data_IF_802591526592
#
_entry.id   IF_802591526592
#
_cell.length_a   1.000
_cell.length_b   1.000
_cell.length_c   1.000
_cell.angle_alpha   90.00
_cell.angle_beta   90.00
_cell.angle_gamma   90.00
#
_symmetry.space_group_name_H-M   'P 1'
#
loop_
_entity.id
_entity.type
_entity.pdbx_description
1 polymer ?
#
# COMPACT_ATOMS: atom_id res chain seq x y z
N UNK A 1 0.78 5.65 -13.63
CA UNK A 1 -0.57 5.52 -13.73
C UNK A 1 -1.99 6.59 -14.26
N UNK A 2 -1.57 7.35 -13.28
CA UNK A 2 -2.54 8.57 -13.25
C UNK A 2 -2.69 9.28 -14.52
N UNK A 3 -1.44 9.56 -14.84
CA UNK A 3 -1.42 10.56 -16.29
C UNK A 3 -2.37 9.69 -17.47
N UNK A 4 -1.76 8.33 -17.52
CA UNK A 4 -2.20 7.37 -18.49
C UNK A 4 -3.75 6.90 -18.17
N UNK A 5 -4.38 7.06 -17.03
CA UNK A 5 -5.74 7.12 -17.03
C UNK A 5 -6.34 8.30 -17.09
N UNK A 6 -5.96 9.37 -17.02
CA UNK A 6 -6.32 10.71 -17.82
C UNK A 6 -6.24 10.66 -18.79
N UNK A 7 -5.46 10.52 -19.63
CA UNK A 7 -5.82 10.52 -21.07
C UNK A 7 -6.60 9.83 -21.58
N UNK A 8 -7.01 8.17 -21.24
CA UNK A 8 -7.74 7.49 -21.48
C UNK A 8 -9.39 8.38 -20.61
N UNK A 9 -9.50 9.37 -20.38
CA UNK A 9 -10.70 10.23 -19.85
C UNK A 9 -11.08 10.17 -18.33
N UNK A 10 -10.69 9.50 -17.63
CA UNK A 10 -10.38 9.29 -16.17
C UNK A 10 -10.24 10.72 -15.60
N UNK A 11 -11.37 11.12 -15.05
CA UNK A 11 -11.41 12.23 -14.51
C UNK A 11 -10.99 12.39 -12.36
N UNK A 12 -9.88 13.24 -12.17
CA UNK A 12 -9.37 13.10 -11.12
C UNK A 12 -9.50 14.38 -10.44
N UNK A 13 -10.02 14.28 -8.78
CA UNK A 13 -10.30 15.20 -7.83
C UNK A 13 -9.24 15.07 -6.80
N UNK A 14 -9.08 16.28 -6.44
CA UNK A 14 -7.77 16.96 -5.24
C UNK A 14 -7.51 17.99 -4.87
N UNK A 15 -7.88 18.40 -3.86
CA UNK A 15 -8.34 17.91 -2.67
C UNK A 15 -9.61 17.38 -2.37
N UNK A 16 -10.46 16.46 -2.25
CA UNK A 16 -11.86 15.76 -1.57
C UNK A 16 -11.61 14.77 -0.82
N UNK A 17 -12.73 14.80 -0.01
CA UNK A 17 -12.92 13.39 1.02
C UNK A 17 -14.01 12.68 0.78
N UNK A 18 -14.25 11.69 0.51
CA UNK A 18 -15.32 11.02 0.55
C UNK A 18 -16.43 11.10 2.41
N UNK A 19 -17.28 11.73 2.47
CA UNK A 19 -17.93 11.71 3.93
C UNK A 19 -18.92 10.62 4.20
N UNK A 20 -19.23 10.66 2.88
CA UNK A 20 -20.57 9.52 3.17
C UNK A 20 -20.87 8.74 2.48
N UNK A 21 -21.47 7.45 2.32
CA UNK A 21 -21.68 6.28 1.35
C UNK A 21 -22.92 5.95 1.34
N UNK A 22 -23.76 6.09 0.46
CA UNK A 22 -25.10 5.28 0.18
C UNK A 22 -25.18 4.55 -0.77
N UNK A 23 -25.36 3.17 -0.36
CA UNK A 23 -25.56 2.14 -1.62
C UNK A 23 -27.28 1.91 -1.56
N UNK A 24 -27.30 1.80 -3.13
CA UNK A 24 -28.99 1.32 -3.24
C UNK A 24 -28.51 0.46 -4.50
N UNK A 25 -30.33 -0.37 -5.02
CA UNK A 25 -29.92 -1.11 -5.77
C UNK A 25 -29.80 -0.70 -7.29
N UNK A 26 -29.61 0.69 -7.52
CA UNK A 26 -29.67 1.69 -8.24
C UNK A 26 -27.92 2.05 -8.59
N UNK A 27 -27.17 1.43 -7.64
CA UNK A 27 -25.87 1.73 -7.42
C UNK A 27 -25.40 2.72 -6.16
N UNK A 28 -24.45 4.13 -6.23
CA UNK A 28 -23.77 4.64 -5.18
C UNK A 28 -23.51 5.56 -4.71
N UNK A 29 -23.92 6.62 -4.18
CA UNK A 29 -24.02 7.94 -3.78
C UNK A 29 -22.88 8.47 -2.62
N UNK A 30 -21.81 9.00 -3.20
CA UNK A 30 -20.71 9.78 -2.29
C UNK A 30 -20.95 11.04 -1.94
N UNK A 31 -20.88 11.19 -0.70
CA UNK A 31 -21.33 12.51 -0.33
C UNK A 31 -19.29 13.15 -0.53
N UNK A 32 -19.22 14.00 -0.48
CA UNK A 32 -17.96 15.15 0.01
C UNK A 32 -17.89 16.01 0.57
N UNK A 33 -16.76 16.18 1.40
CA UNK A 33 -16.30 18.13 1.96
C UNK A 33 -16.58 18.68 1.54
N UNK A 34 -16.32 18.55 -0.11
CA UNK A 34 -16.62 20.12 -0.78
C UNK A 34 -18.14 20.38 -1.09
N UNK A 35 -19.09 19.73 -0.56
CA UNK A 35 -20.41 19.87 -0.32
C UNK A 35 -21.24 19.29 -1.53
N UNK A 36 -19.99 18.84 -2.41
CA UNK A 36 -20.60 18.18 -3.85
C UNK A 36 -21.37 16.77 -3.81
N UNK A 37 -22.07 16.08 -4.44
CA UNK A 37 -22.31 14.84 -4.89
C UNK A 37 -21.60 13.95 -5.41
N UNK A 38 -21.36 12.63 -5.59
CA UNK A 38 -21.03 12.26 -6.79
C UNK A 38 -21.74 10.68 -7.07
N UNK A 39 -22.32 10.61 -8.25
CA UNK A 39 -23.30 9.47 -8.24
C UNK A 39 -23.08 8.36 -9.17
N UNK A 40 -22.39 7.31 -8.92
CA UNK A 40 -21.91 6.14 -9.88
C UNK A 40 -22.85 4.57 -9.88
N UNK A 41 -22.32 3.92 -10.58
CA UNK A 41 -23.22 2.48 -10.92
C UNK A 41 -21.97 1.76 -10.04
N UNK A 42 -20.97 1.80 -9.95
CA UNK A 42 -20.37 1.01 -8.95
C UNK A 42 -19.42 2.20 -8.49
N UNK A 43 -18.38 1.39 -7.04
CA UNK A 43 -17.71 2.24 -6.57
C UNK A 43 -16.64 1.18 -6.10
N UNK A 44 -15.28 1.34 -6.12
CA UNK A 44 -14.35 0.23 -5.43
C UNK A 44 -12.99 1.43 -4.11
N UNK A 45 -13.45 0.77 -3.55
CA UNK A 45 -12.85 1.52 -2.04
C UNK A 45 -11.23 0.94 -2.44
N UNK A 46 -10.24 1.78 -2.16
CA UNK A 46 -8.85 1.87 -2.58
C UNK A 46 -8.12 2.27 -1.52
N UNK A 47 -8.48 2.40 -0.05
CA UNK A 47 -8.38 3.78 1.22
C UNK A 47 -7.32 3.09 1.66
N UNK A 48 -6.05 1.89 1.45
CA UNK A 48 -5.53 1.17 2.33
C UNK A 48 -5.72 0.81 3.73
N UNK A 49 -5.70 1.27 5.09
CA UNK A 49 -6.04 0.97 5.70
C UNK A 49 -6.92 1.61 6.59
N UNK A 50 -7.67 3.23 5.95
CA UNK A 50 -8.96 3.23 6.31
C UNK A 50 -9.87 3.41 5.52
N UNK A 51 -11.02 2.21 6.87
CA UNK A 51 -12.05 1.53 5.67
C UNK A 51 -13.55 2.52 6.04
N UNK A 52 -14.01 2.61 5.04
CA UNK A 52 -14.82 2.99 5.36
C UNK A 52 -16.07 2.84 6.34
N UNK A 53 -16.93 3.51 6.71
CA UNK A 53 -17.92 3.20 7.78
C UNK A 53 -18.96 2.72 6.90
N UNK A 54 -19.44 0.92 7.61
CA UNK A 54 -20.14 0.07 7.01
C UNK A 54 -19.77 -0.81 6.59
N UNK A 55 -18.10 -0.91 6.30
CA UNK A 55 -17.43 -1.46 5.72
C UNK A 55 -16.54 -2.43 6.38
N UNK A 56 -16.84 -4.19 6.91
CA UNK A 56 -16.33 -4.51 7.61
C UNK A 56 -14.54 -4.58 7.81
N UNK A 57 -13.94 -4.45 8.64
CA UNK A 57 -12.60 -4.18 9.04
C UNK A 57 -11.79 -5.61 9.43
N UNK A 58 -11.89 -6.38 8.84
CA UNK A 58 -11.10 -7.59 9.57
C UNK A 58 -10.24 -7.68 10.43
N UNK A 59 -9.79 -7.42 11.36
CA UNK A 59 -8.81 -7.97 12.75
C UNK A 59 -7.52 -7.47 12.12
N UNK A 60 -7.10 -6.40 11.73
CA UNK A 60 -5.87 -5.77 11.19
C UNK A 60 -4.85 -5.02 12.03
N UNK A 61 -3.63 -4.69 12.20
CA UNK A 61 -3.29 -4.22 13.23
C UNK A 61 -2.68 -3.02 12.23
N UNK A 62 -2.34 -1.84 12.41
CA UNK A 62 -1.38 -0.91 11.60
C UNK A 62 0.29 -0.42 13.02
N UNK A 63 1.17 -0.99 12.19
CA UNK A 63 2.36 -1.04 12.59
C UNK A 63 3.05 0.20 11.80
N UNK A 64 4.40 0.38 12.98
CA UNK A 64 4.94 1.48 11.69
C UNK A 64 5.99 0.42 11.08
N UNK A 65 6.56 1.19 9.93
CA UNK A 65 7.37 0.38 8.93
C UNK A 65 8.84 1.41 8.80
N UNK A 66 9.84 1.62 8.52
CA UNK A 66 11.19 2.31 8.39
C UNK A 66 11.99 2.30 7.18
N UNK A 67 12.25 3.23 6.70
CA UNK A 67 13.37 3.08 4.94
C UNK A 67 13.75 4.24 4.86
N UNK A 68 15.19 3.90 4.18
CA UNK A 68 16.32 5.23 3.86
C UNK A 68 16.40 4.81 1.89
N UNK A 69 16.56 6.21 1.55
CA UNK A 69 17.13 5.97 0.54
C UNK A 69 18.29 6.73 0.18
N UNK A 70 19.56 6.28 -0.54
CA UNK A 70 20.58 7.05 -0.13
C UNK A 70 20.50 7.97 -1.89
N UNK A 71 21.51 8.96 -1.84
CA UNK A 71 21.98 9.75 -2.81
C UNK A 71 21.90 8.87 -4.31
N UNK A 72 22.13 9.38 -5.34
CA UNK A 72 21.95 8.44 -6.61
C UNK A 72 23.39 8.02 -6.98
N UNK A 73 23.18 7.35 -7.99
CA UNK A 73 24.54 6.34 -8.14
C UNK A 73 25.59 5.84 -7.11
N UNK A 74 24.73 5.49 -5.96
CA UNK A 74 25.30 4.67 -4.41
C UNK A 74 26.00 3.47 -5.69
N UNK A 75 27.23 2.71 -5.03
CA UNK A 75 28.11 2.28 -5.68
C UNK A 75 28.05 0.82 -4.54
N UNK A 76 27.15 -0.17 -5.80
CA UNK A 76 26.20 -1.39 -4.97
C UNK A 76 26.86 -2.63 -6.25
N UNK A 77 27.54 -3.78 -5.59
CA UNK A 77 27.13 -4.98 -6.22
C UNK A 77 26.40 -5.09 -7.53
N UNK A 78 26.81 -5.11 -8.72
CA UNK A 78 25.99 -5.42 -9.92
C UNK A 78 24.73 -6.20 -10.12
N UNK A 79 25.16 -7.43 -9.17
CA UNK A 79 23.63 -8.08 -8.88
C UNK A 79 22.74 -7.84 -8.17
N UNK A 80 22.80 -6.36 -7.40
CA UNK A 80 21.76 -5.85 -6.79
C UNK A 80 21.20 -4.87 -7.81
N UNK A 81 21.22 -4.27 -8.63
CA UNK A 81 20.72 -4.14 -9.53
C UNK A 81 19.44 -4.45 -10.05
N UNK A 82 19.29 -5.68 -10.17
CA UNK A 82 18.26 -6.72 -10.87
C UNK A 82 17.74 -6.98 -9.75
N UNK A 83 18.29 -7.62 -8.30
CA UNK A 83 17.60 -8.16 -7.11
C UNK A 83 16.73 -7.53 -6.27
N UNK A 84 16.06 -7.72 -5.32
CA UNK A 84 15.54 -7.77 -4.23
C UNK A 84 15.64 -8.53 -3.20
N UNK A 85 16.90 -8.31 -2.21
CA UNK A 85 17.19 -8.97 -0.75
C UNK A 85 16.24 -8.88 -0.19
N UNK A 86 15.44 -10.08 0.83
CA UNK A 86 14.59 -9.73 1.90
C UNK A 86 15.36 -10.83 2.77
N UNK A 87 16.09 -10.22 4.53
CA UNK A 87 15.99 -11.31 5.03
C UNK A 87 14.84 -11.85 5.89
N UNK A 88 15.13 -13.25 5.80
CA UNK A 88 14.24 -14.29 6.70
C UNK A 88 14.72 -13.62 8.38
N UNK A 89 14.43 -12.74 8.69
CA UNK A 89 15.14 -12.56 10.14
C UNK A 89 14.09 -11.48 10.65
N UNK A 90 13.40 -11.46 11.80
CA UNK A 90 12.39 -10.34 12.94
C UNK A 90 13.45 -9.62 13.56
N UNK A 91 13.57 -8.32 13.22
CA UNK A 91 12.53 -7.34 12.23
C UNK A 91 13.49 -7.55 11.16
N UNK A 92 13.19 -7.63 9.66
CA UNK A 92 13.68 -7.73 8.89
C UNK A 92 14.27 -7.03 7.99
N UNK A 93 15.31 -7.38 7.33
CA UNK A 93 15.85 -6.44 5.98
C UNK A 93 15.71 -6.51 4.79
N UNK A 94 15.41 -5.38 4.30
CA UNK A 94 15.25 -5.53 2.46
C UNK A 94 16.02 -4.89 1.91
N UNK A 95 16.35 -4.74 0.75
CA UNK A 95 17.70 -3.54 -0.03
C UNK A 95 17.32 -4.36 -1.94
N UNK A 96 16.82 -3.08 -1.70
CA UNK A 96 17.00 -2.77 -3.81
C UNK A 96 17.34 -1.75 -4.16
N UNK A 97 18.00 -1.38 -5.56
CA UNK A 97 18.38 -0.80 -6.93
C UNK A 97 16.88 0.16 -6.60
N UNK A 98 16.91 1.39 -7.08
CA UNK A 98 16.14 1.88 -7.85
C UNK A 98 16.79 2.46 -9.40
N UNK A 99 15.99 2.74 -9.97
CA UNK A 99 15.91 3.01 -11.35
C UNK A 99 17.16 4.02 -11.44
N UNK A 100 17.14 4.76 -10.83
CA UNK A 100 18.17 6.18 -10.76
C UNK A 100 19.32 5.59 -10.24
N UNK A 101 19.67 4.54 -9.96
CA UNK A 101 20.58 4.22 -8.89
C UNK A 101 20.80 4.40 -7.76
N UNK A 102 19.56 4.77 -6.95
CA UNK A 102 19.53 4.88 -5.29
C UNK A 102 19.61 3.59 -4.99
N UNK A 103 20.10 2.92 -3.98
CA UNK A 103 19.88 2.29 -2.85
C UNK A 103 18.74 2.13 -2.01
N UNK A 104 17.46 1.40 -1.97
CA UNK A 104 16.62 1.86 -1.18
C UNK A 104 16.47 0.59 0.09
N UNK A 105 16.80 0.87 1.61
CA UNK A 105 16.78 -0.47 2.47
C UNK A 105 15.56 0.22 2.91
N UNK A 106 14.81 -1.35 4.12
CA UNK A 106 14.15 -0.63 5.13
C UNK A 106 13.54 -2.06 5.50
N UNK A 107 12.76 -1.90 6.82
CA UNK A 107 12.81 -3.06 7.39
C UNK A 107 11.92 -2.79 8.92
N UNK A 108 12.88 -3.07 9.97
CA UNK A 108 12.89 -2.60 11.38
C UNK A 108 11.63 -2.41 11.62
N UNK A 109 10.17 -3.02 11.11
CA UNK A 109 8.69 -3.21 12.04
C UNK A 109 8.98 -2.95 13.48
N UNK A 110 7.83 -2.32 13.98
CA UNK A 110 7.63 -2.32 14.77
C UNK A 110 6.22 -1.66 15.21
N UNK A 111 5.60 -2.21 16.69
CA UNK A 111 4.17 -2.01 17.07
C UNK A 111 3.97 -0.68 17.48
N UNK A 112 2.79 -0.20 17.27
CA UNK A 112 2.75 1.24 16.92
C UNK A 112 1.76 2.09 15.81
N UNK A 113 0.91 2.44 15.71
CA UNK A 113 0.26 3.07 14.44
C UNK A 113 0.67 4.48 14.29
N UNK A 114 1.28 5.10 15.05
CA UNK A 114 1.17 6.60 14.76
C UNK A 114 3.23 6.32 14.85
N UNK A 115 3.91 5.55 15.33
CA UNK A 115 5.58 5.35 15.67
C UNK A 115 6.24 6.29 14.71
N UNK A 116 5.42 6.12 13.44
CA UNK A 116 6.38 6.43 12.04
C UNK A 116 6.61 7.85 12.06
N UNK A 117 5.29 8.76 12.96
CA UNK A 117 5.67 10.32 12.56
C UNK A 117 6.71 10.98 13.44
N UNK A 118 7.55 10.10 14.59
CA UNK A 118 8.34 10.96 15.72
C UNK A 118 9.60 10.91 14.20
N UNK A 119 10.28 11.95 13.94
CA UNK A 119 11.46 12.16 13.07
C UNK A 119 12.51 11.39 13.98
N UNK A 120 12.85 11.39 15.08
CA UNK A 120 13.76 11.55 16.50
C UNK A 120 14.04 9.71 15.52
N UNK A 121 12.51 9.05 15.80
CA UNK A 121 12.85 7.68 15.79
C UNK A 121 12.81 7.21 14.23
N UNK A 122 12.64 8.39 13.49
CA UNK A 122 12.86 7.71 12.14
C UNK A 122 14.63 7.58 11.77
N UNK A 123 14.98 8.99 12.03
CA UNK A 123 16.06 8.97 12.12
C UNK A 123 17.19 7.62 12.96
N UNK A 124 16.63 7.79 14.04
CA UNK A 124 17.12 6.24 14.79
C UNK A 124 16.95 4.97 14.31
N UNK A 125 15.79 4.26 13.52
CA UNK A 125 15.65 3.53 13.06
C UNK A 125 16.44 3.60 11.17
N UNK A 126 16.19 4.35 10.68
CA UNK A 126 16.89 4.41 9.71
C UNK A 126 18.44 4.44 10.06
N UNK A 127 19.38 5.22 10.99
CA UNK A 127 20.75 4.84 10.84
C UNK A 127 20.70 3.02 11.61
N UNK A 128 20.15 2.15 11.94
CA UNK A 128 20.14 1.12 12.81
C UNK A 128 19.48 -0.11 10.87
N UNK A 129 19.19 0.44 10.41
CA UNK A 129 19.00 0.08 8.69
C UNK A 129 20.30 -0.14 8.22
N UNK A 130 20.55 1.33 8.28
CA UNK A 130 22.49 1.38 7.44
C UNK A 130 23.22 0.34 8.37
N UNK A 131 23.39 0.69 9.82
CA UNK A 131 23.96 -0.69 10.41
C UNK A 131 24.05 -1.84 9.58
N UNK A 132 22.74 -2.30 9.75
CA UNK A 132 22.47 -3.93 8.76
C UNK A 132 22.93 -4.13 7.86
N UNK A 133 22.75 -2.99 7.18
CA UNK A 133 23.31 -3.08 5.35
C UNK A 133 24.47 -3.16 5.25
N UNK A 134 25.59 -2.34 6.15
CA UNK A 134 27.06 -2.42 6.34
C UNK A 134 27.21 -3.95 6.97
N UNK A 135 26.41 -4.06 7.95
CA UNK A 135 27.19 -5.98 7.91
C UNK A 135 26.73 -6.67 7.15
N UNK A 136 26.02 -6.81 6.29
CA UNK A 136 25.48 -7.57 5.63
C UNK A 136 26.16 -7.44 3.80
N UNK A 137 26.30 -6.03 3.68
CA UNK A 137 27.24 -5.71 2.34
C UNK A 137 27.99 -4.68 3.15
N UNK A 138 29.32 -4.85 3.59
CA UNK A 138 30.03 -4.17 3.94
C UNK A 138 30.68 -3.23 2.85
N UNK A 139 31.13 -3.31 1.96
CA UNK A 139 31.15 -2.85 0.39
C UNK A 139 30.60 -1.80 0.09
N UNK A 140 29.75 -1.85 0.60
CA UNK A 140 28.50 -0.85 0.32
C UNK A 140 28.36 0.31 1.29
N UNK A 141 29.16 1.69 0.46
CA UNK A 141 29.36 2.78 0.76
C UNK A 141 27.95 3.60 0.21
N UNK A 142 26.83 4.30 0.94
CA UNK A 142 26.25 4.90 0.64
C UNK A 142 26.15 6.54 1.66
N UNK A 143 25.62 7.43 1.40
CA UNK A 143 24.81 8.59 1.98
C UNK A 143 23.30 8.45 1.93
N UNK A 144 22.72 8.43 3.27
CA UNK A 144 21.41 8.85 3.19
C UNK A 144 20.73 10.08 2.51
N UNK A 145 19.72 9.93 2.01
CA UNK A 145 19.56 11.09 0.82
C UNK A 145 17.90 11.56 1.52
N UNK A 146 17.03 10.38 1.99
CA UNK A 146 16.38 10.38 2.35
C UNK A 146 16.15 9.01 2.96
N UNK A 147 14.97 9.40 4.23
CA UNK A 147 14.77 8.68 5.43
C UNK A 147 13.58 8.76 6.06
N UNK A 148 12.23 8.22 6.39
CA UNK A 148 10.69 7.80 5.91
C UNK A 148 10.27 6.88 6.95
N UNK A 149 9.61 7.67 7.87
CA UNK A 149 8.65 6.07 8.71
C UNK A 149 7.34 5.89 7.38
N UNK A 150 6.48 4.79 7.58
CA UNK A 150 5.30 4.85 6.83
C UNK A 150 4.19 3.82 7.93
N UNK A 151 2.83 4.26 8.14
CA UNK A 151 2.06 3.12 8.20
C UNK A 151 2.41 1.75 8.14
N UNK A 152 2.24 0.67 8.31
CA UNK A 152 2.11 -0.85 7.63
C UNK A 152 1.11 -1.59 8.07
N UNK A 153 0.22 -2.06 7.43
CA UNK A 153 -1.34 -2.34 8.34
C UNK A 153 -0.86 -4.12 8.02
N UNK A 154 -0.85 -4.93 8.87
CA UNK A 154 -1.10 -6.23 9.15
C UNK A 154 -2.47 -7.16 8.56
N UNK A 155 -2.76 -7.80 8.20
CA UNK A 155 -3.85 -8.37 8.18
C UNK A 155 -3.73 -9.90 9.24
N UNK A 156 -5.17 -10.40 9.40
CA UNK A 156 -4.97 -11.87 10.16
C UNK A 156 -4.05 -12.85 9.48
N UNK A 157 -4.42 -13.11 8.40
CA UNK A 157 -3.75 -13.67 7.49
C UNK A 157 -2.51 -13.51 6.52
N UNK A 158 -2.19 -12.39 6.40
CA UNK A 158 -1.34 -11.85 5.48
C UNK A 158 -2.04 -11.33 4.07
N UNK A 159 -3.41 -11.68 3.85
CA UNK A 159 -4.12 -11.66 2.09
C UNK A 159 -4.74 -10.15 2.49
N UNK A 160 -5.02 -9.43 1.53
CA UNK A 160 -5.71 -8.91 1.20
C UNK A 160 -7.34 -9.06 1.25
N UNK A 161 -8.43 -7.91 1.75
CA UNK A 161 -9.33 -8.21 0.87
C UNK A 161 -10.04 -7.49 -0.13
N UNK A 162 -10.54 -8.37 -1.13
CA UNK A 162 -10.63 -7.79 -2.56
C UNK A 162 -11.74 -8.74 -2.73
N UNK A 163 -12.97 -7.88 -3.06
CA UNK A 163 -14.67 -7.90 -3.34
C UNK A 163 -15.13 -7.05 -3.07
N UNK A 164 -16.65 -7.51 -3.45
CA UNK A 164 -17.91 -7.36 -2.92
C UNK A 164 -17.83 -7.06 -1.52
N UNK A 165 -18.31 -5.62 -1.13
CA UNK A 165 -18.05 -5.08 0.66
C UNK A 165 -19.92 -5.85 0.80
N UNK A 166 -19.61 -6.35 1.87
CA UNK A 166 -20.61 -6.91 2.59
C UNK A 166 -21.78 -5.82 3.02
N UNK A 167 -23.03 -5.96 2.54
CA UNK A 167 -24.25 -5.28 2.66
C UNK A 167 -24.39 -3.60 1.75
N UNK A 168 -23.37 -3.88 1.48
CA UNK A 168 -23.07 -2.51 0.13
C UNK A 168 -23.61 -2.74 -1.13
N UNK A 169 -24.51 -2.98 -1.87
CA UNK A 169 -24.32 -3.53 -3.39
C UNK A 169 -23.82 -2.16 -3.89
N UNK A 170 -23.32 -2.97 -4.99
CA UNK A 170 -22.28 -2.34 -6.02
C UNK A 170 -20.94 -1.43 -5.75
N UNK A 171 -20.54 -1.91 -4.00
CA UNK A 171 -19.44 -1.71 -3.87
C UNK A 171 -18.48 -2.39 -3.31
N UNK A 172 -17.30 -2.23 -3.85
CA UNK A 172 -15.98 -3.14 -3.76
C UNK A 172 -15.19 -2.03 -2.75
N UNK A 173 -14.24 -3.68 -2.29
CA UNK A 173 -12.94 -3.38 -1.21
C UNK A 173 -11.80 -3.88 -2.28
N UNK A 174 -10.68 -2.82 -1.91
CA UNK A 174 -9.56 -3.47 -2.42
C UNK A 174 -8.65 -2.69 -0.96
N UNK A 175 -8.29 -3.47 -0.07
CA UNK A 175 -8.08 -2.89 1.38
C UNK A 175 -7.30 -4.28 2.02
N UNK A 176 -6.03 -3.61 3.01
CA UNK A 176 -5.45 -4.45 3.55
C UNK A 176 -4.37 -5.00 3.24
N UNK A 177 -3.48 -4.18 2.33
CA UNK A 177 -2.58 -5.12 1.31
C UNK A 177 -1.64 -5.78 2.34
N UNK A 178 -0.58 -5.69 3.55
CA UNK A 178 0.59 -5.77 4.18
C UNK A 178 1.44 -5.08 3.06
N UNK A 179 2.45 -5.46 3.16
CA UNK A 179 3.94 -5.24 2.61
C UNK A 179 3.48 -5.34 1.10
N UNK A 180 2.60 -6.43 0.20
CA UNK A 180 2.63 -6.96 -0.79
C UNK A 180 1.15 -6.21 -1.59
N UNK A 181 1.32 -5.50 -1.30
CA UNK A 181 0.05 -4.17 -1.97
C UNK A 181 0.36 -4.45 -3.44
N UNK A 182 1.89 -3.94 -3.82
CA UNK A 182 1.96 -3.39 -5.31
C UNK A 182 2.12 -4.61 -6.68
N UNK A 183 1.99 -6.13 -5.71
CA UNK A 183 1.74 -7.17 -6.50
C UNK A 183 0.15 -7.58 -6.28
N UNK A 184 -0.55 -7.41 -4.92
CA UNK A 184 -1.99 -7.36 -4.83
C UNK A 184 -2.57 -6.73 -5.74
N UNK A 185 -2.03 -5.12 -5.92
CA UNK A 185 -2.82 -4.30 -6.99
C UNK A 185 -3.13 -4.36 -8.60
N UNK A 186 -2.58 -5.49 -8.76
CA UNK A 186 -2.62 -6.32 -10.14
C UNK A 186 -3.65 -7.38 -10.17
N UNK A 187 -3.71 -8.31 -9.06
CA UNK A 187 -4.58 -8.75 -8.74
C UNK A 187 -6.31 -8.33 -8.69
N UNK A 188 -5.96 -7.50 -7.76
CA UNK A 188 -7.29 -6.32 -7.64
C UNK A 188 -7.93 -5.76 -8.65
N UNK A 189 -7.27 -5.47 -9.80
CA UNK A 189 -7.65 -4.70 -10.59
C UNK A 189 -8.16 -5.95 -11.59
N UNK A 190 -7.87 -7.37 -11.80
CA UNK A 190 -8.44 -8.04 -12.18
C UNK A 190 -9.73 -8.73 -11.64
N UNK A 191 -9.51 -8.97 -11.00
CA UNK A 191 -10.51 -9.68 -9.43
C UNK A 191 -11.84 -8.27 -9.81
N UNK A 192 -11.36 -7.55 -9.32
CA UNK A 192 -12.76 -6.38 -9.67
C UNK A 192 -13.18 -5.78 -10.64
N UNK A 193 -12.13 -5.51 -11.66
CA UNK A 193 -12.96 -5.43 -13.16
C UNK A 193 -13.50 -6.70 -13.85
N UNK A 194 -13.28 -7.46 -13.30
CA UNK A 194 -14.15 -8.87 -13.99
C UNK A 194 -15.67 -8.59 -13.01
N UNK A 195 -15.66 -8.68 -11.76
CA UNK A 195 -16.70 -8.15 -11.11
C UNK A 195 -17.71 -7.22 -11.51
N UNK A 196 -17.01 -5.74 -11.52
CA UNK A 196 -17.66 -4.45 -12.60
C UNK A 196 -18.26 -4.82 -13.64
N UNK A 197 -17.46 -5.79 -14.46
CA UNK A 197 -18.26 -6.23 -15.80
C UNK A 197 -19.42 -7.03 -16.08
N UNK A 198 -19.84 -7.87 -14.87
CA UNK A 198 -20.74 -8.92 -14.35
C UNK A 198 -20.67 -10.24 -14.71
N UNK A 199 -19.14 -10.69 -14.78
CA UNK A 199 -18.25 -11.41 -14.33
C UNK A 199 -18.01 -12.19 -13.13
N UNK A 200 -17.18 -13.06 -12.99
CA UNK A 200 -16.30 -13.40 -12.19
C UNK A 200 -14.88 -14.19 -12.05
N UNK A 201 -13.95 -13.74 -11.04
CA UNK A 201 -12.58 -14.32 -11.26
C UNK A 201 -12.51 -15.64 -10.51
N UNK A 202 -11.84 -16.18 -11.35
CA UNK A 202 -11.64 -17.92 -10.50
C UNK A 202 -11.23 -18.10 -9.27
N UNK A 203 -10.28 -16.65 -9.32
CA UNK A 203 -9.52 -16.60 -7.85
C UNK A 203 -9.79 -15.30 -6.72
N UNK A 204 -11.58 -15.00 -7.26
CA UNK A 204 -11.82 -14.31 -6.30
C UNK A 204 -12.19 -14.39 -4.96
N UNK A 205 -12.80 -15.87 -4.63
CA UNK A 205 -12.83 -16.62 -3.11
C UNK A 205 -11.64 -16.62 -2.30
N UNK A 206 -10.51 -16.58 -2.79
CA UNK A 206 -8.95 -16.35 -1.72
C UNK A 206 -8.96 -15.10 -1.35
N UNK A 207 -10.00 -13.87 -1.54
CA UNK A 207 -9.85 -12.63 -1.17
C UNK A 207 -10.66 -11.74 -0.51
N UNK A 208 -12.18 -13.14 -0.35
CA UNK A 208 -13.24 -12.73 0.23
C UNK A 208 -13.30 -12.53 1.45
N UNK A 209 -14.45 -11.26 1.82
CA UNK A 209 -13.95 -10.82 3.04
C UNK A 209 -15.35 -11.96 4.08
N UNK A 210 -14.91 -12.48 3.90
CA UNK A 210 -15.39 -13.65 4.93
C UNK A 210 -15.19 -13.77 6.43
#
# INVERSE_FOLDING_TARGET
>A
MLRRAAADGARIFAPVEVTEVLSDPDGVTLATDTGHAVRARHVVFCCGYEFPKGVPTPGGKVISTWALASKQRARCPAWLRDTLVWEASDPYLYVRMARDGRLIAGGEDEEGPDNHDDPDKVRRKCERIARKLHDLLPGVEFDIDYAWGGAFGESATGLPLIGPAPGMPHTHVVMGFGGNGITYSVIASQVVAAAVRGGSDPDADLYALT
#
